data_IF_140405187957
#
_entry.id   IF_140405187957
#
_cell.length_a   1.000
_cell.length_b   1.000
_cell.length_c   1.000
_cell.angle_alpha   90.00
_cell.angle_beta   90.00
_cell.angle_gamma   90.00
#
_symmetry.space_group_name_H-M   'P 1'
#
loop_
_entity.id
_entity.type
_entity.pdbx_description
1 polymer ?
#
# COMPACT_ATOMS: atom_id res chain seq x y z
N UNK A 1 6.63 57.25 22.62
CA UNK A 1 6.30 56.41 24.38
C UNK A 1 6.72 54.97 23.21
N UNK A 2 7.74 54.09 24.33
CA UNK A 2 7.65 52.79 23.69
C UNK A 2 6.64 51.91 24.23
N UNK A 3 6.37 50.59 24.32
CA UNK A 3 5.80 49.47 25.20
C UNK A 3 6.05 48.42 24.42
N UNK A 4 7.28 47.52 24.73
CA UNK A 4 7.08 46.00 24.30
C UNK A 4 5.74 45.11 25.16
N UNK A 5 5.83 43.76 24.45
CA UNK A 5 5.23 42.61 24.87
C UNK A 5 5.32 41.81 24.32
N UNK A 6 5.42 40.79 24.61
CA UNK A 6 5.82 39.30 24.18
C UNK A 6 4.39 38.31 24.26
N UNK A 7 4.49 37.68 23.17
CA UNK A 7 3.21 36.44 23.63
C UNK A 7 3.23 35.75 22.57
N UNK A 8 4.49 34.91 22.09
CA UNK A 8 4.10 33.83 21.14
C UNK A 8 3.35 32.58 22.07
N UNK A 9 2.04 31.82 20.84
CA UNK A 9 1.65 30.92 22.12
C UNK A 9 0.46 30.02 20.44
N UNK A 10 1.36 29.25 19.74
CA UNK A 10 0.99 28.63 18.25
C UNK A 10 -0.09 27.30 19.35
N UNK A 11 -1.42 27.87 18.88
CA UNK A 11 -2.47 26.75 19.26
C UNK A 11 -3.10 25.63 17.62
N UNK A 12 -2.46 24.87 17.82
CA UNK A 12 -2.69 24.56 16.79
C UNK A 12 -4.15 23.30 17.28
N UNK A 13 -5.20 23.47 16.57
CA UNK A 13 -6.45 22.51 16.82
C UNK A 13 -6.26 21.99 15.63
N UNK A 14 -6.20 20.55 16.15
CA UNK A 14 -6.72 19.22 15.45
C UNK A 14 -7.67 18.88 14.92
N UNK A 15 -8.55 19.09 13.38
CA UNK A 15 -9.44 18.11 13.17
C UNK A 15 -9.74 16.98 13.88
N UNK A 16 -10.25 16.86 14.20
CA UNK A 16 -10.73 15.58 14.65
C UNK A 16 -11.59 14.61 13.32
N UNK A 17 -10.64 14.19 12.39
CA UNK A 17 -11.36 12.98 11.72
C UNK A 17 -12.06 11.61 12.11
N UNK A 18 -12.62 11.33 12.47
CA UNK A 18 -13.66 10.34 12.84
C UNK A 18 -13.68 9.05 11.99
N UNK A 19 -13.23 8.16 12.78
CA UNK A 19 -12.82 6.68 11.84
C UNK A 19 -13.97 5.38 11.39
N UNK A 20 -13.31 5.70 9.84
CA UNK A 20 -14.32 4.13 9.97
C UNK A 20 -16.00 3.88 10.25
N UNK A 21 -16.12 3.61 8.04
CA UNK A 21 -17.22 2.61 8.11
C UNK A 21 -17.25 2.57 6.65
N UNK A 22 -16.89 0.91 6.30
CA UNK A 22 -16.25 0.53 4.80
C UNK A 22 -16.99 1.02 3.89
N UNK A 23 -17.39 1.78 2.88
CA UNK A 23 -18.45 1.39 1.90
C UNK A 23 -17.92 0.70 1.03
N UNK A 24 -19.13 -0.27 0.19
CA UNK A 24 -18.29 -0.83 -1.23
C UNK A 24 -18.08 -0.11 -2.01
N UNK A 25 -16.59 -0.02 -2.28
CA UNK A 25 -15.93 0.72 -3.60
C UNK A 25 -16.79 0.32 -4.40
N UNK A 26 -17.52 1.37 -5.24
CA UNK A 26 -17.99 2.53 -6.35
C UNK A 26 -17.32 3.53 -6.00
N UNK A 27 -15.95 3.71 -6.09
CA UNK A 27 -15.67 4.93 -5.98
C UNK A 27 -15.49 5.82 -7.65
N UNK A 28 -16.56 6.58 -8.18
CA UNK A 28 -16.42 7.28 -8.90
C UNK A 28 -14.96 7.58 -9.69
N UNK A 29 -14.68 8.14 -11.07
CA UNK A 29 -13.44 8.33 -11.46
C UNK A 29 -12.36 8.99 -10.78
N UNK A 30 -11.58 8.88 -10.24
CA UNK A 30 -10.27 9.46 -8.97
C UNK A 30 -9.63 9.74 -10.23
N UNK A 31 -9.22 11.01 -9.73
CA UNK A 31 -8.52 11.92 -10.64
C UNK A 31 -7.08 11.03 -11.14
N UNK A 32 -7.24 11.05 -12.49
CA UNK A 32 -5.85 10.30 -12.95
C UNK A 32 -4.75 11.06 -12.88
N UNK A 33 -3.59 10.99 -12.09
CA UNK A 33 -2.70 12.37 -12.20
C UNK A 33 -1.87 13.11 -13.73
N UNK A 34 -1.81 14.30 -13.27
CA UNK A 34 -1.95 14.85 -14.41
C UNK A 34 -0.66 14.33 -15.18
N UNK A 35 -0.58 14.01 -17.01
CA UNK A 35 0.32 13.65 -17.22
C UNK A 35 0.61 12.02 -17.50
N UNK A 36 -0.42 11.11 -17.05
CA UNK A 36 -0.13 9.66 -16.98
C UNK A 36 -1.55 9.39 -18.54
N UNK A 37 -0.54 9.41 -19.51
CA UNK A 37 -1.50 8.88 -20.81
C UNK A 37 -2.01 7.16 -20.42
N UNK A 38 -3.12 6.81 -20.50
CA UNK A 38 -3.69 6.13 -21.15
C UNK A 38 -3.79 5.18 -22.19
N UNK A 39 -3.15 4.40 -23.01
CA UNK A 39 -3.32 3.59 -23.90
C UNK A 39 -4.65 3.38 -24.94
N UNK A 40 -5.19 3.72 -25.92
CA UNK A 40 -6.26 3.63 -26.29
C UNK A 40 -6.17 2.00 -27.10
N UNK A 41 -7.60 1.66 -27.32
CA UNK A 41 -7.62 0.13 -27.50
C UNK A 41 -7.07 -0.94 -28.50
N UNK A 42 -6.76 0.16 -29.82
CA UNK A 42 -5.37 -0.55 -30.55
C UNK A 42 -3.91 -0.41 -30.01
N UNK A 43 -3.78 0.67 -29.26
CA UNK A 43 -2.41 0.69 -28.81
C UNK A 43 -2.17 -0.77 -27.72
N UNK A 44 -3.02 -1.23 -26.75
CA UNK A 44 -3.02 -2.16 -26.10
C UNK A 44 -2.19 -3.29 -26.63
N UNK A 45 -1.60 -3.98 -25.86
CA UNK A 45 -0.84 -5.67 -26.40
C UNK A 45 -2.00 -6.77 -26.76
N UNK A 46 -1.54 -7.69 -27.60
CA UNK A 46 -2.60 -8.93 -27.69
C UNK A 46 -3.03 -9.26 -26.53
N UNK A 47 -2.33 -9.44 -25.29
CA UNK A 47 -2.79 -10.13 -24.21
C UNK A 47 -3.69 -9.30 -23.45
N UNK A 48 -3.68 -8.03 -23.73
CA UNK A 48 -4.34 -7.12 -22.97
C UNK A 48 -5.95 -6.75 -23.69
N UNK A 49 -5.77 -6.81 -24.91
CA UNK A 49 -6.91 -7.20 -25.86
C UNK A 49 -7.52 -7.96 -25.79
N UNK A 50 -7.11 -9.57 -25.52
CA UNK A 50 -7.97 -10.23 -24.96
C UNK A 50 -8.23 -10.54 -23.43
N UNK A 51 -7.69 -9.89 -22.53
CA UNK A 51 -8.41 -10.63 -21.64
C UNK A 51 -9.27 -9.04 -21.20
N UNK A 52 -9.70 -8.04 -21.98
CA UNK A 52 -10.59 -7.15 -22.08
C UNK A 52 -11.34 -6.84 -23.05
N UNK A 53 -11.63 -7.98 -23.87
CA UNK A 53 -12.50 -7.82 -25.05
C UNK A 53 -13.80 -7.61 -25.10
N UNK A 54 -14.31 -8.02 -23.28
CA UNK A 54 -15.59 -7.26 -23.01
C UNK A 54 -15.78 -5.85 -23.01
N UNK A 55 -14.62 -5.02 -23.06
CA UNK A 55 -14.78 -3.40 -23.28
C UNK A 55 -14.19 -3.03 -24.49
N UNK A 56 -13.89 -3.62 -25.17
CA UNK A 56 -13.63 -3.15 -26.80
C UNK A 56 -14.00 -2.24 -27.39
N UNK A 57 -15.36 -2.25 -27.71
CA UNK A 57 -16.39 -0.71 -27.67
C UNK A 57 -16.22 0.64 -27.30
N UNK A 58 -16.08 0.73 -26.30
CA UNK A 58 -16.37 1.68 -25.32
C UNK A 58 -15.09 2.01 -24.61
N UNK A 59 -13.90 0.90 -24.78
CA UNK A 59 -12.38 1.25 -23.84
C UNK A 59 -12.24 2.78 -24.59
N UNK A 60 -12.31 3.49 -25.22
CA UNK A 60 -11.68 4.79 -25.65
C UNK A 60 -12.34 5.82 -25.04
N UNK A 61 -13.74 5.52 -24.69
CA UNK A 61 -14.86 6.44 -24.18
C UNK A 61 -14.47 5.82 -22.48
N UNK A 62 -14.14 5.33 -21.79
CA UNK A 62 -13.95 4.96 -20.86
C UNK A 62 -13.09 5.76 -19.78
N UNK A 63 -13.75 6.30 -18.90
CA UNK A 63 -12.83 7.93 -17.95
C UNK A 63 -11.21 6.67 -18.06
N UNK A 64 -10.52 7.87 -17.94
CA UNK A 64 -9.02 7.05 -17.98
C UNK A 64 -8.82 6.37 -16.55
N UNK A 65 -9.04 6.73 -15.43
CA UNK A 65 -9.37 5.69 -14.31
C UNK A 65 -9.99 4.29 -14.44
N UNK A 66 -10.79 4.41 -15.20
CA UNK A 66 -11.86 2.78 -15.46
C UNK A 66 -10.63 2.57 -16.22
N UNK A 67 -10.17 2.75 -17.36
CA UNK A 67 -8.84 1.97 -17.88
C UNK A 67 -7.89 1.73 -17.50
N UNK A 68 -7.38 3.05 -16.53
CA UNK A 68 -6.35 2.48 -15.68
C UNK A 68 -6.65 1.08 -14.57
N UNK A 69 -7.01 1.34 -13.75
CA UNK A 69 -7.87 -0.04 -12.79
C UNK A 69 -8.33 -1.17 -14.12
N UNK A 70 -9.09 -1.40 -14.73
CA UNK A 70 -8.71 -2.30 -16.13
C UNK A 70 -7.55 -3.11 -16.01
N UNK A 71 -6.64 -2.31 -16.73
CA UNK A 71 -5.12 -2.42 -16.99
C UNK A 71 -4.31 -3.01 -16.03
N UNK A 72 -4.53 -2.58 -14.59
CA UNK A 72 -3.93 -3.08 -12.97
C UNK A 72 -4.54 -4.42 -13.00
N UNK A 73 -5.96 -4.14 -13.30
CA UNK A 73 -5.97 -5.88 -12.72
C UNK A 73 -5.72 -6.97 -14.09
N UNK A 74 -5.92 -6.77 -15.01
CA UNK A 74 -5.29 -8.12 -15.82
C UNK A 74 -3.47 -8.07 -15.84
N UNK A 75 -2.98 -7.31 -15.68
CA UNK A 75 -1.95 -7.42 -15.13
C UNK A 75 -1.57 -8.17 -13.49
N UNK A 76 -2.12 -7.67 -12.47
CA UNK A 76 -2.59 -8.82 -10.76
C UNK A 76 -2.98 -10.13 -11.75
N UNK A 77 -3.93 -10.46 -12.55
CA UNK A 77 -4.35 -11.30 -13.14
C UNK A 77 -3.28 -12.51 -13.43
N UNK A 78 -2.54 -12.04 -14.27
CA UNK A 78 -1.15 -12.12 -15.01
C UNK A 78 -0.13 -12.91 -14.25
N UNK A 79 -0.35 -12.09 -12.67
CA UNK A 79 0.82 -12.16 -12.11
C UNK A 79 0.36 -13.60 -11.25
N UNK A 80 -1.13 -13.49 -11.03
CA UNK A 80 -1.07 -14.81 -10.11
C UNK A 80 -1.41 -16.16 -11.02
N UNK A 81 -1.86 -16.03 -12.05
CA UNK A 81 -1.71 -16.86 -13.14
C UNK A 81 -0.15 -17.59 -13.19
N UNK A 82 0.98 -16.32 -13.09
CA UNK A 82 2.00 -17.08 -13.35
C UNK A 82 2.68 -17.82 -12.00
N UNK A 83 1.91 -17.33 -10.17
CA UNK A 83 2.44 -18.45 -9.60
C UNK A 83 2.18 -19.59 -9.33
N UNK A 84 2.86 -20.16 -8.75
CA UNK A 84 2.86 -22.16 -8.28
C UNK A 84 1.69 -21.97 -7.46
N UNK A 85 1.32 -22.98 -7.03
CA UNK A 85 0.36 -23.15 -5.84
C UNK A 85 0.59 -22.75 -4.21
N UNK A 86 2.18 -23.25 -4.37
CA UNK A 86 3.25 -22.99 -3.10
C UNK A 86 3.32 -21.58 -2.77
N UNK A 87 3.44 -20.73 -4.23
CA UNK A 87 3.33 -19.08 -3.65
C UNK A 87 2.30 -18.83 -3.38
N UNK A 88 1.07 -19.35 -4.23
CA UNK A 88 -0.13 -18.57 -3.81
C UNK A 88 -0.72 -19.18 -2.53
N UNK A 89 -0.17 -20.53 -1.71
CA UNK A 89 -0.52 -20.66 -0.82
C UNK A 89 0.44 -19.74 0.40
N UNK A 90 1.77 -19.50 0.39
CA UNK A 90 2.42 -18.64 1.31
C UNK A 90 1.83 -17.00 1.41
N UNK A 91 1.16 -16.27 -0.15
CA UNK A 91 0.35 -15.11 0.20
C UNK A 91 -0.99 -15.22 1.06
N UNK A 92 -1.87 -16.72 0.79
CA UNK A 92 -2.89 -16.89 1.36
C UNK A 92 -2.74 -16.88 2.84
N UNK A 93 -1.30 -17.51 3.43
CA UNK A 93 -0.88 -17.67 4.54
C UNK A 93 -0.70 -16.27 5.05
N UNK A 94 0.07 -15.52 4.61
CA UNK A 94 0.64 -14.40 4.69
C UNK A 94 -0.88 -13.28 4.85
N UNK A 95 -2.19 -13.43 4.05
CA UNK A 95 -3.32 -12.66 4.18
C UNK A 95 -4.03 -12.75 5.88
N UNK A 96 -3.72 -14.46 6.28
CA UNK A 96 -4.85 -14.90 7.18
C UNK A 96 -3.54 -14.51 8.27
N UNK A 97 -2.62 -14.38 8.43
CA UNK A 97 -1.88 -13.75 9.08
C UNK A 97 -1.65 -12.50 9.93
N UNK A 98 -2.17 -11.49 8.38
CA UNK A 98 -2.15 -10.22 8.92
C UNK A 98 -3.56 -10.08 9.48
N UNK A 99 -4.75 -10.63 8.55
CA UNK A 99 -6.12 -10.61 9.34
C UNK A 99 -5.90 -10.82 11.18
N UNK A 100 -5.01 -11.95 11.32
CA UNK A 100 -5.28 -12.43 12.88
C UNK A 100 -4.38 -11.84 13.88
N UNK A 101 -4.21 -10.18 13.36
CA UNK A 101 -3.05 -9.18 13.74
C UNK A 101 -3.77 -8.46 14.55
N UNK A 102 -4.40 -8.26 16.18
CA UNK A 102 -4.82 -7.31 16.77
C UNK A 102 -4.57 -6.29 16.43
N UNK A 103 -5.83 -4.75 15.82
CA UNK A 103 -6.14 -3.87 15.04
C UNK A 103 -4.91 -3.00 15.31
N UNK A 104 -4.53 -2.95 16.58
CA UNK A 104 -3.63 -2.35 16.85
C UNK A 104 -1.58 -2.40 16.28
N UNK A 105 -1.62 -4.11 16.42
CA UNK A 105 -0.55 -4.38 15.79
C UNK A 105 -0.94 -4.23 14.22
N UNK A 106 -1.95 -4.19 13.06
CA UNK A 106 -2.24 -4.00 11.98
C UNK A 106 -1.64 -2.62 11.68
N UNK A 107 -1.68 -1.59 12.75
CA UNK A 107 -1.95 -0.15 12.82
C UNK A 107 -0.66 0.03 12.69
N UNK A 108 0.65 -0.26 13.72
CA UNK A 108 1.68 -0.05 13.83
C UNK A 108 2.77 -1.06 12.65
N UNK A 109 2.43 -1.89 11.79
CA UNK A 109 2.79 -2.65 10.48
C UNK A 109 2.53 -1.99 9.31
N UNK A 110 1.48 -1.31 9.49
CA UNK A 110 0.96 -0.15 8.49
C UNK A 110 1.57 0.96 8.56
N UNK A 111 1.93 2.04 9.42
CA UNK A 111 2.65 2.98 9.92
C UNK A 111 4.20 2.73 9.38
N UNK A 112 4.42 1.28 10.18
CA UNK A 112 6.01 1.17 9.72
C UNK A 112 6.18 0.90 7.92
N UNK A 113 5.03 0.21 7.30
CA UNK A 113 5.53 -0.28 5.82
C UNK A 113 5.22 1.64 4.96
N UNK A 114 4.57 2.55 5.82
CA UNK A 114 5.02 3.75 5.68
C UNK A 114 6.31 4.80 5.61
N UNK A 115 6.39 4.35 6.92
CA UNK A 115 7.78 5.13 7.15
C UNK A 115 9.17 4.34 6.05
N UNK A 116 9.33 2.83 5.55
CA UNK A 116 9.83 2.27 5.24
C UNK A 116 9.91 2.47 3.69
N UNK A 117 9.08 3.15 3.38
CA UNK A 117 9.12 3.50 1.40
C UNK A 117 9.38 4.84 1.29
N UNK A 118 9.68 5.68 2.49
CA UNK A 118 10.18 6.76 2.40
C UNK A 118 11.83 6.94 2.68
N UNK A 119 12.40 5.44 2.86
CA UNK A 119 13.63 5.13 3.02
C UNK A 119 14.21 4.52 1.48
N UNK A 120 16.39 5.18 1.60
CA UNK A 120 16.98 4.54 0.39
C UNK A 120 16.59 3.16 -0.15
N UNK A 121 16.26 2.49 -1.09
CA UNK A 121 16.53 1.48 -1.61
C UNK A 121 17.12 0.61 -1.11
N UNK A 122 18.70 0.63 -0.60
CA UNK A 122 19.41 -0.56 0.26
C UNK A 122 18.73 -0.56 1.76
N UNK A 123 18.47 0.75 2.72
CA UNK A 123 17.62 0.77 3.57
C UNK A 123 16.59 -0.40 3.50
N UNK A 124 15.78 0.25 2.94
CA UNK A 124 15.02 -0.71 2.53
C UNK A 124 15.02 -2.34 2.71
N UNK A 125 16.18 -2.76 1.98
CA UNK A 125 16.29 -4.49 1.36
C UNK A 125 17.13 -4.51 2.22
N UNK A 126 17.67 -3.95 3.46
CA UNK A 126 18.52 -4.66 4.20
C UNK A 126 17.36 -5.19 5.58
N UNK A 127 16.27 -3.91 5.65
CA UNK A 127 15.45 -3.92 6.58
C UNK A 127 14.15 -5.20 6.27
N UNK A 128 14.49 -5.38 4.99
CA UNK A 128 13.35 -6.44 4.26
C UNK A 128 14.22 -7.71 4.36
N UNK A 129 15.47 -8.03 4.42
CA UNK A 129 16.29 -9.34 4.32
C UNK A 129 15.95 -9.39 6.07
N UNK A 130 16.14 -8.90 7.15
CA UNK A 130 16.38 -8.81 8.19
C UNK A 130 14.78 -9.14 8.78
N UNK A 131 13.93 -8.41 8.75
CA UNK A 131 12.39 -9.08 8.46
C UNK A 131 12.36 -10.83 8.18
N UNK A 132 12.76 -11.14 6.95
CA UNK A 132 12.72 -12.38 6.71
C UNK A 132 13.36 -13.33 7.46
N UNK A 133 14.35 -12.89 7.85
CA UNK A 133 15.24 -13.94 8.55
C UNK A 133 14.88 -13.78 10.18
N UNK A 134 14.04 -13.00 10.52
CA UNK A 134 13.21 -13.31 11.93
C UNK A 134 11.75 -14.28 11.99
N UNK A 135 11.91 -14.75 12.90
CA UNK A 135 10.58 -15.75 13.42
C UNK A 135 9.53 -15.49 13.78
N UNK A 136 8.48 -15.62 13.83
CA UNK A 136 6.64 -14.67 13.69
C UNK A 136 6.89 -14.03 14.85
N UNK A 137 7.53 -14.72 15.98
CA UNK A 137 7.36 -13.85 17.29
C UNK A 137 8.33 -12.77 17.68
N UNK A 138 9.69 -12.65 17.20
CA UNK A 138 10.52 -12.00 16.80
C UNK A 138 9.85 -10.85 15.90
N UNK A 139 9.13 -10.73 14.81
CA UNK A 139 8.29 -10.15 14.11
C UNK A 139 7.23 -8.77 14.77
N UNK A 140 6.64 -9.96 15.90
CA UNK A 140 5.41 -9.40 16.41
C UNK A 140 5.93 -8.87 17.93
N UNK A 141 7.18 -9.25 18.32
CA UNK A 141 8.01 -8.03 19.13
C UNK A 141 8.41 -6.80 18.79
N UNK A 142 9.00 -6.78 17.12
CA UNK A 142 9.63 -5.73 16.68
C UNK A 142 8.25 -5.29 16.22
N UNK A 143 6.81 -5.74 15.49
CA UNK A 143 5.84 -4.58 15.65
C UNK A 143 5.47 -4.15 16.84
N UNK A 144 5.30 -4.53 18.19
CA UNK A 144 4.91 -4.51 19.47
C UNK A 144 5.55 -2.58 19.55
N UNK A 145 7.10 -2.74 19.77
CA UNK A 145 7.75 -1.11 19.36
C UNK A 145 7.65 -0.56 18.18
N UNK A 146 6.50 -0.61 17.38
CA UNK A 146 6.75 0.24 16.30
C UNK A 146 7.20 -0.57 15.01
N UNK A 147 7.71 -1.69 14.69
CA UNK A 147 8.22 -2.24 13.22
C UNK A 147 9.45 -1.71 12.78
N UNK A 148 10.03 -2.14 11.46
CA UNK A 148 10.84 -1.59 10.55
C UNK A 148 10.58 -0.44 10.22
N UNK A 149 11.56 0.32 10.13
CA UNK A 149 11.56 2.18 9.50
C UNK A 149 11.50 2.84 11.32
N UNK A 150 10.45 2.36 12.01
CA UNK A 150 10.04 3.30 13.33
C UNK A 150 10.93 3.01 14.67
N UNK A 151 11.29 1.49 14.53
CA UNK A 151 11.95 0.79 15.69
C UNK A 151 13.23 0.19 15.54
N UNK A 152 14.49 0.73 15.98
CA UNK A 152 15.22 -0.28 15.90
C UNK A 152 14.65 -1.76 16.13
N UNK A 153 15.78 -3.19 15.48
CA UNK A 153 15.43 -4.20 15.00
C UNK A 153 15.51 -4.90 16.64
N UNK A 154 14.76 -5.79 17.08
CA UNK A 154 14.73 -6.37 18.45
C UNK A 154 16.51 -7.15 17.95
N UNK A 155 17.08 -6.55 19.49
CA UNK A 155 18.54 -7.10 19.79
C UNK A 155 18.14 -8.75 19.53
N UNK A 156 18.93 -10.02 19.20
CA UNK A 156 19.00 -10.91 18.52
C UNK A 156 19.48 -11.57 20.00
N UNK A 157 17.92 -12.52 20.44
CA UNK A 157 18.43 -13.10 21.60
C UNK A 157 19.16 -14.69 20.97
N UNK A 158 20.68 -14.43 21.50
CA UNK A 158 21.67 -15.20 21.33
C UNK A 158 20.57 -16.71 21.52
#
# INVERSE_FOLDING_TARGET
MSALALGLLLASQAAAHDARGDRPHDHGPTPVPAGVRVPAWNELSPGQQAALARLRDDWDQLPASRRVRALEWVERKARWEAMTPEQREKLRAGARNFHDLPPELREKMRASLRALRTLPAEEQRALRKRWHDMSPEQRRAWLQTGGPAISPPPADAD
#
